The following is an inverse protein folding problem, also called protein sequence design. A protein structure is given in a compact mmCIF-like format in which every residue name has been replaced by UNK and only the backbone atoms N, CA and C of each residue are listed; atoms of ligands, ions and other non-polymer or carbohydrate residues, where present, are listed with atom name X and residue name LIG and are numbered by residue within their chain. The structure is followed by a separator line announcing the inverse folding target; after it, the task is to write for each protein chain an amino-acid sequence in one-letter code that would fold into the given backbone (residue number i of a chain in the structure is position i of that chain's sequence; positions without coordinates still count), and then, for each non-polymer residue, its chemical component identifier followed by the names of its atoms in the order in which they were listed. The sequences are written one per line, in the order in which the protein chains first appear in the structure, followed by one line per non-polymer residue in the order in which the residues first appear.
data_IF_286283999288
#
_entry.id   IF_286283999288
#
_cell.length_a   1.000
_cell.length_b   1.000
_cell.length_c   1.000
_cell.angle_alpha   90.00
_cell.angle_beta   90.00
_cell.angle_gamma   90.00
#
_symmetry.space_group_name_H-M   'P 1'
#
loop_
_entity.id
_entity.type
_entity.pdbx_description
1 polymer ?
#
# COMPACT_ATOMS: atom_id res chain seq x y z
N UNK A 1 -11.43 -4.70 7.28
CA UNK A 1 -11.68 -5.38 7.75
C UNK A 1 -10.80 -4.84 9.22
N UNK A 2 -11.06 -4.48 10.40
CA UNK A 2 -10.97 -3.50 11.58
C UNK A 2 -10.52 -5.03 12.76
N UNK A 3 -9.62 -4.89 13.04
CA UNK A 3 -9.25 -6.11 14.40
C UNK A 3 -8.80 -5.34 15.37
N UNK A 4 -9.33 -5.29 16.59
CA UNK A 4 -8.53 -4.51 17.64
C UNK A 4 -8.42 -5.58 19.09
N UNK A 5 -7.12 -5.97 19.52
CA UNK A 5 -7.14 -6.82 20.49
C UNK A 5 -6.11 -6.53 21.21
N UNK A 6 -6.23 -6.91 22.81
CA UNK A 6 -5.19 -6.38 24.20
C UNK A 6 -3.88 -7.74 24.50
N UNK A 7 -2.87 -7.70 24.01
CA UNK A 7 -1.99 -8.15 24.33
C UNK A 7 -1.76 -8.38 26.39
N UNK A 8 -1.03 -9.18 26.95
CA UNK A 8 -1.08 -9.25 27.89
C UNK A 8 -0.27 -10.44 28.80
N UNK A 9 1.25 -10.02 28.36
CA UNK A 9 1.87 -11.07 28.67
C UNK A 9 2.14 -10.64 30.03
N UNK A 10 2.13 -12.60 30.79
CA UNK A 10 2.53 -12.49 32.37
C UNK A 10 3.36 -11.95 33.37
N UNK A 11 4.89 -11.27 32.99
CA UNK A 11 5.59 -10.76 33.55
C UNK A 11 6.10 -9.24 33.64
N UNK A 12 5.08 -8.56 32.37
CA UNK A 12 5.40 -7.21 32.82
C UNK A 12 4.17 -6.15 32.86
N UNK A 13 3.83 -5.29 33.48
CA UNK A 13 2.83 -4.71 33.54
C UNK A 13 2.41 -3.74 32.47
N UNK A 14 2.82 -3.89 31.29
CA UNK A 14 2.03 -3.24 30.05
C UNK A 14 1.23 -4.15 29.03
N UNK A 15 -0.12 -3.84 28.99
CA UNK A 15 -0.79 -4.11 28.22
C UNK A 15 -1.36 -3.63 26.65
N UNK A 16 0.39 -4.38 25.59
CA UNK A 16 -0.18 -4.27 24.65
C UNK A 16 -1.01 -4.51 23.92
N UNK A 17 -2.01 -2.82 23.51
CA UNK A 17 -2.51 -2.84 22.62
C UNK A 17 -2.48 -3.00 20.66
N UNK A 18 -3.28 -3.89 20.48
CA UNK A 18 -3.21 -4.44 18.91
C UNK A 18 -3.85 -3.67 17.90
N UNK A 19 -3.81 -2.73 16.72
CA UNK A 19 -5.20 -2.82 15.63
C UNK A 19 -4.71 -3.53 14.56
N UNK A 20 -4.92 -4.39 13.63
CA UNK A 20 -4.94 -5.14 12.58
C UNK A 20 -6.12 -4.24 11.51
N UNK A 21 -5.47 -3.89 10.65
CA UNK A 21 -6.31 -3.27 9.59
C UNK A 21 -5.96 -4.45 7.99
N UNK A 22 -6.84 -4.51 7.72
CA UNK A 22 -6.55 -5.42 6.37
C UNK A 22 -7.59 -4.77 5.36
N UNK A 23 -7.32 -4.45 4.28
CA UNK A 23 -7.76 -3.86 3.47
C UNK A 23 -7.61 -4.75 2.11
N UNK A 24 -8.77 -5.89 1.83
CA UNK A 24 -8.51 -6.31 0.36
C UNK A 24 -9.21 -6.09 -0.69
N UNK A 25 -8.27 -5.48 -2.29
CA UNK A 25 -8.79 -5.47 -3.33
C UNK A 25 -9.44 -6.28 -4.04
N UNK A 26 -10.27 -5.95 -4.98
CA UNK A 26 -11.23 -6.81 -5.84
C UNK A 26 -10.45 -7.21 -7.03
N UNK A 27 -9.55 -6.24 -7.45
CA UNK A 27 -8.50 -6.28 -8.86
C UNK A 27 -7.89 -7.77 -8.58
N UNK A 28 -7.52 -8.01 -9.56
CA UNK A 28 -6.65 -9.59 -9.17
C UNK A 28 -5.26 -9.04 -9.22
N UNK A 29 -4.92 -7.94 -9.78
CA UNK A 29 -3.90 -7.57 -10.15
C UNK A 29 -2.83 -6.26 -9.07
N UNK A 30 -3.90 -6.18 -7.86
CA UNK A 30 -3.61 -5.80 -6.89
C UNK A 30 -3.64 -6.67 -5.08
N UNK A 31 -2.52 -6.13 -4.21
CA UNK A 31 -2.14 -7.09 -3.50
C UNK A 31 -3.13 -6.97 -2.57
N UNK A 32 -3.34 -7.63 -1.51
CA UNK A 32 -4.21 -6.81 0.11
C UNK A 32 -3.10 -5.97 0.94
N UNK A 33 -3.78 -5.37 1.25
CA UNK A 33 -2.74 -4.83 2.63
C UNK A 33 -3.12 -4.96 4.19
N UNK A 34 -2.35 -6.12 4.77
CA UNK A 34 -2.58 -5.93 5.82
C UNK A 34 -1.17 -5.46 6.54
N UNK A 35 -1.79 -4.40 7.53
CA UNK A 35 -0.78 -3.84 8.78
C UNK A 35 -1.64 -4.37 10.11
N UNK A 36 -0.11 -4.80 11.14
CA UNK A 36 0.05 -4.80 12.39
C UNK A 36 0.37 -3.69 13.15
N UNK A 37 -0.14 -3.03 14.12
CA UNK A 37 0.59 -2.00 14.74
C UNK A 37 0.55 -2.44 16.14
N UNK A 38 1.28 -2.29 17.67
CA UNK A 38 1.14 -2.69 18.53
C UNK A 38 1.63 -1.33 19.14
N UNK A 39 1.56 -0.69 20.06
CA UNK A 39 1.28 0.63 20.91
C UNK A 39 0.80 0.11 22.37
N UNK A 40 1.49 0.75 23.57
CA UNK A 40 0.92 0.82 24.79
C UNK A 40 -0.78 1.13 24.84
N UNK A 41 -0.86 2.36 23.96
CA UNK A 41 -2.59 3.07 24.08
C UNK A 41 -2.87 2.64 22.51
N UNK A 42 -4.34 2.60 22.51
CA UNK A 42 -4.63 1.57 21.25
C UNK A 42 -5.27 2.73 20.35
N UNK A 43 -5.29 4.19 20.80
CA UNK A 43 -6.10 4.98 19.73
C UNK A 43 -4.34 5.62 18.96
N UNK A 44 -3.04 5.19 19.57
CA UNK A 44 -1.96 5.74 19.07
C UNK A 44 -1.64 4.26 17.98
N UNK A 45 -2.01 3.25 18.15
CA UNK A 45 -2.06 2.39 17.54
C UNK A 45 -3.08 2.37 16.29
N UNK A 46 -4.39 2.74 16.54
CA UNK A 46 -5.71 3.34 15.45
C UNK A 46 -4.41 4.05 14.28
N UNK A 47 -4.21 5.84 14.86
CA UNK A 47 -3.80 6.20 14.51
C UNK A 47 -2.51 5.96 13.41
N UNK A 48 -1.42 5.51 13.87
CA UNK A 48 -0.11 4.91 13.07
C UNK A 48 -0.52 3.27 11.96
N UNK A 49 -1.74 2.85 12.34
CA UNK A 49 -2.52 2.02 11.45
C UNK A 49 -3.16 2.77 10.03
N UNK A 50 -3.65 3.27 10.94
CA UNK A 50 -4.36 4.31 9.98
C UNK A 50 -3.40 5.14 8.57
N UNK A 51 -2.48 5.71 9.31
CA UNK A 51 -1.75 6.34 8.87
C UNK A 51 -1.18 5.30 7.26
N UNK A 52 -0.45 4.33 8.13
CA UNK A 52 0.18 3.59 7.42
C UNK A 52 -0.70 2.80 6.39
N UNK A 53 -1.96 2.46 6.43
CA UNK A 53 -2.68 1.90 5.62
C UNK A 53 -3.48 3.22 4.17
N UNK A 54 -3.43 4.18 4.40
CA UNK A 54 -3.60 5.42 3.76
C UNK A 54 -2.50 5.60 2.50
N UNK A 55 -1.11 5.42 3.34
CA UNK A 55 0.15 5.56 2.83
C UNK A 55 -0.22 4.05 1.52
N UNK A 56 -0.03 3.53 2.28
CA UNK A 56 0.01 1.80 1.25
C UNK A 56 -1.28 1.86 0.35
N UNK A 57 -2.28 1.90 0.46
CA UNK A 57 -3.82 2.05 -0.55
C UNK A 57 -3.58 3.25 -1.68
N UNK A 58 -3.13 4.18 -1.28
CA UNK A 58 -2.43 5.21 -2.18
C UNK A 58 -1.27 4.62 -3.35
N UNK A 59 -0.25 4.03 -3.22
CA UNK A 59 0.60 3.59 -3.94
C UNK A 59 -0.11 2.36 -4.77
N UNK A 60 -0.89 0.97 -3.67
CA UNK A 60 -1.08 0.23 -4.78
C UNK A 60 -2.11 0.84 -5.45
N UNK A 61 -3.17 2.30 -5.35
CA UNK A 61 -4.09 2.10 -6.51
C UNK A 61 -2.98 3.16 -7.05
N UNK A 62 -2.15 4.20 -7.23
CA UNK A 62 -0.89 4.66 -8.13
C UNK A 62 -0.50 3.85 -9.37
N UNK A 63 -0.19 2.31 -8.75
CA UNK A 63 0.29 1.50 -9.69
C UNK A 63 -0.61 0.47 -10.31
N UNK A 64 -2.16 0.31 -9.74
CA UNK A 64 -2.99 0.15 -10.38
C UNK A 64 -3.29 0.88 -12.06
N UNK A 65 -3.50 2.04 -11.32
CA UNK A 65 -3.58 3.12 -12.39
C UNK A 65 -2.51 2.93 -13.42
N UNK A 66 -1.20 3.19 -13.08
CA UNK A 66 -0.51 2.84 -13.93
C UNK A 66 -0.07 1.49 -15.16
N UNK A 67 -1.13 0.60 -14.48
CA UNK A 67 -1.17 -0.84 -14.92
C UNK A 67 -2.09 -0.65 -16.51
N UNK A 68 -3.66 0.09 -16.15
CA UNK A 68 -4.36 -0.29 -16.20
C UNK A 68 -4.14 0.93 -17.81
N UNK A 69 -3.20 2.41 -17.05
CA UNK A 69 -2.52 2.62 -18.65
C UNK A 69 -1.25 2.46 -18.59
N UNK A 70 -1.27 1.23 -19.23
CA UNK A 70 0.11 0.48 -19.99
C UNK A 70 0.79 1.94 -20.69
N UNK A 71 2.01 1.39 -20.59
CA UNK A 71 2.99 2.45 -21.52
C UNK A 71 2.36 2.92 -22.47
N UNK A 72 2.43 4.08 -22.54
CA UNK A 72 1.59 4.94 -23.74
C UNK A 72 2.35 4.71 -24.66
N UNK A 73 1.85 3.91 -26.50
CA UNK A 73 3.09 4.13 -27.23
C UNK A 73 2.96 5.58 -27.62
N UNK A 74 3.60 6.27 -27.53
CA UNK A 74 3.87 7.54 -27.78
C UNK A 74 5.90 7.63 -28.10
N UNK A 75 6.05 6.67 -28.31
CA UNK A 75 7.66 6.82 -28.64
C UNK A 75 7.70 6.40 -30.08
N UNK A 76 6.91 6.31 -30.39
CA UNK A 76 6.43 5.78 -32.00
C UNK A 76 5.77 7.32 -32.94
N UNK A 77 6.74 8.31 -32.97
CA UNK A 77 6.87 9.14 -34.30
C UNK A 77 8.28 10.09 -34.29
N UNK A 78 8.88 9.61 -35.37
CA UNK A 78 9.56 10.46 -36.41
C UNK A 78 10.78 10.72 -36.07
N UNK A 79 11.69 10.09 -36.86
CA UNK A 79 12.77 11.05 -37.72
C UNK A 79 13.23 9.92 -39.02
N UNK A 80 12.65 10.04 -40.24
CA UNK A 80 13.30 9.21 -41.21
C UNK A 80 14.01 10.42 -41.72
N UNK A 81 15.29 10.04 -41.65
CA UNK A 81 16.50 10.93 -42.26
C UNK A 81 17.49 9.97 -42.93
N UNK A 82 17.24 9.74 -43.98
CA UNK A 82 18.25 9.56 -45.12
C UNK A 82 19.33 10.28 -45.46
N UNK A 83 20.43 10.02 -44.98
CA UNK A 83 21.15 10.53 -46.36
C UNK A 83 21.69 10.08 -47.02
N UNK A 84 21.54 9.80 -48.37
CA UNK A 84 22.40 9.74 -49.92
C UNK A 84 23.82 10.35 -49.39
N UNK A 85 24.69 9.35 -49.43
CA UNK A 85 25.59 10.16 -50.12
C UNK A 85 27.19 9.02 -50.56
N UNK A 86 27.43 8.90 -51.68
CA UNK A 86 28.32 8.39 -52.70
C UNK A 86 28.83 6.85 -52.31
#
# INVERSE_FOLDING_TARGET
MVRLSNQSSPHILSKNKRCLIQISFSSTQAQDVIIEDIETNIYVAIDRAADRASRLVAHQLERLHNHHHGPSPAAGLGNTSTPSLH
#
